data_IF_137972316131
#
_entry.id   IF_137972316131
#
_cell.length_a   1.000
_cell.length_b   1.000
_cell.length_c   1.000
_cell.angle_alpha   90.00
_cell.angle_beta   90.00
_cell.angle_gamma   90.00
#
_symmetry.space_group_name_H-M   'P 1'
#
loop_
_entity.id
_entity.type
_entity.pdbx_description
1 polymer ?
#
# COMPACT_ATOMS: atom_id res chain seq x y z
N UNK A 1 16.46 27.28 49.81
CA UNK A 1 15.00 27.20 49.18
C UNK A 1 15.38 27.07 47.23
N UNK A 2 15.71 25.59 46.80
CA UNK A 2 15.61 25.22 45.18
C UNK A 2 15.28 23.69 45.20
N UNK A 3 14.89 23.01 47.17
CA UNK A 3 14.51 21.05 46.81
C UNK A 3 12.90 21.11 46.92
N UNK A 4 12.16 22.41 46.78
CA UNK A 4 10.58 22.11 47.19
C UNK A 4 10.01 22.23 45.55
N UNK A 5 10.67 22.37 44.82
CA UNK A 5 10.26 23.16 43.03
C UNK A 5 10.37 22.04 42.07
N UNK A 6 10.94 20.66 42.19
CA UNK A 6 11.27 19.70 41.31
C UNK A 6 10.23 18.49 42.00
N UNK A 7 9.64 18.56 42.82
CA UNK A 7 9.13 17.61 43.54
C UNK A 7 7.90 17.66 42.97
N UNK A 8 7.01 18.95 42.79
CA UNK A 8 5.65 19.31 42.32
C UNK A 8 5.86 19.21 41.04
N UNK A 9 6.80 19.59 40.38
CA UNK A 9 7.26 19.28 39.02
C UNK A 9 7.24 17.63 38.64
N UNK A 10 7.70 16.74 39.05
CA UNK A 10 7.70 15.66 39.04
C UNK A 10 6.25 14.74 39.51
N UNK A 11 5.44 15.19 40.11
CA UNK A 11 3.94 14.83 40.40
C UNK A 11 2.82 15.78 39.28
N UNK A 12 3.33 16.86 39.20
CA UNK A 12 2.58 17.66 37.66
C UNK A 12 2.95 16.79 36.57
N UNK A 13 4.18 16.09 36.22
CA UNK A 13 4.34 15.30 34.95
C UNK A 13 4.08 13.40 35.34
N UNK A 14 3.68 13.39 36.83
CA UNK A 14 3.51 12.10 37.03
C UNK A 14 1.79 12.04 36.75
N UNK A 15 0.94 12.78 37.31
CA UNK A 15 -0.46 13.10 37.01
C UNK A 15 -0.90 13.29 35.56
N UNK A 16 0.23 14.00 34.77
CA UNK A 16 0.04 14.02 33.01
C UNK A 16 0.17 13.03 32.31
N UNK A 17 0.54 11.87 33.51
CA UNK A 17 0.98 10.29 32.67
C UNK A 17 0.04 9.35 33.40
N UNK A 18 -0.30 9.74 34.61
CA UNK A 18 -1.11 8.52 34.80
C UNK A 18 -2.78 8.65 34.54
N UNK A 19 -3.14 10.13 34.34
CA UNK A 19 -4.88 10.64 34.80
C UNK A 19 -5.15 11.08 32.69
N UNK A 20 -4.75 10.02 32.04
CA UNK A 20 -6.10 10.36 30.74
C UNK A 20 -6.05 9.45 29.45
N UNK A 21 -7.08 8.60 30.35
CA UNK A 21 -7.21 7.20 29.56
C UNK A 21 -7.52 7.23 28.27
N UNK A 22 -6.56 7.33 27.39
CA UNK A 22 -6.38 6.98 25.77
C UNK A 22 -8.03 6.67 25.10
N UNK A 23 -8.91 6.59 25.64
CA UNK A 23 -10.22 5.89 25.10
C UNK A 23 -10.85 6.11 23.82
N UNK A 24 -10.26 7.57 23.82
CA UNK A 24 -10.77 8.53 22.02
C UNK A 24 -9.61 8.09 20.95
N UNK A 25 -8.28 7.44 21.21
CA UNK A 25 -7.55 7.24 19.85
C UNK A 25 -6.98 6.11 19.14
N UNK A 26 -7.66 5.09 20.20
CA UNK A 26 -7.45 3.78 19.38
C UNK A 26 -8.53 3.57 18.14
N UNK A 27 -9.42 4.22 18.19
CA UNK A 27 -10.71 3.57 17.54
C UNK A 27 -9.98 4.65 15.95
N UNK A 28 -9.49 5.96 15.75
CA UNK A 28 -8.59 7.06 15.19
C UNK A 28 -8.12 5.85 14.48
N UNK A 29 -7.42 5.34 15.19
CA UNK A 29 -5.57 4.68 14.41
C UNK A 29 -6.31 3.25 13.88
N UNK A 30 -7.50 2.53 14.53
CA UNK A 30 -7.86 1.37 13.94
C UNK A 30 -8.70 1.65 12.54
N UNK A 31 -9.30 2.68 12.28
CA UNK A 31 -10.27 3.05 11.15
C UNK A 31 -9.34 3.52 10.05
N UNK A 32 -8.20 4.45 10.55
CA UNK A 32 -7.47 5.00 9.55
C UNK A 32 -6.48 3.75 8.87
N UNK A 33 -5.99 2.89 9.97
CA UNK A 33 -5.28 1.90 9.66
C UNK A 33 -5.95 0.60 8.41
N UNK A 34 -7.44 0.43 8.84
CA UNK A 34 -8.87 -0.01 8.44
C UNK A 34 -8.48 0.60 6.57
N UNK A 35 -8.51 1.83 6.30
CA UNK A 35 -8.37 2.66 5.81
C UNK A 35 -7.39 2.50 4.64
N UNK A 36 -6.29 2.23 4.75
CA UNK A 36 -4.97 1.90 4.06
C UNK A 36 -4.44 0.67 4.15
N UNK A 37 -5.06 -0.48 4.38
CA UNK A 37 -5.27 -1.73 4.62
C UNK A 37 -6.05 -2.00 3.46
N UNK A 38 -7.54 -1.57 3.44
CA UNK A 38 -8.27 -1.58 2.11
C UNK A 38 -8.70 0.12 2.02
N UNK A 39 -7.19 0.58 1.43
CA UNK A 39 -7.62 1.64 0.46
C UNK A 39 -9.11 2.34 0.00
N UNK A 40 -10.03 1.30 -0.13
CA UNK A 40 -11.30 1.73 -1.43
C UNK A 40 -12.37 1.28 -0.72
N UNK A 41 -12.53 0.51 0.47
CA UNK A 41 -13.69 0.33 1.37
C UNK A 41 -14.46 1.71 0.73
N UNK A 42 -15.48 1.75 0.32
CA UNK A 42 -17.00 2.66 0.29
C UNK A 42 -17.89 2.30 0.25
N UNK A 43 -18.89 3.11 0.57
CA UNK A 43 -20.30 3.84 0.86
C UNK A 43 -21.02 4.17 -0.84
N UNK A 44 -22.41 4.36 -0.78
CA UNK A 44 -22.85 4.02 -1.71
C UNK A 44 -23.11 4.69 -2.75
N UNK A 45 -23.17 4.72 -4.22
CA UNK A 45 -23.44 5.36 -5.29
C UNK A 45 -23.54 7.11 -5.38
N UNK A 46 -22.35 7.33 -6.31
CA UNK A 46 -22.68 8.34 -7.20
C UNK A 46 -22.49 8.42 -8.44
N UNK A 47 -23.19 9.16 -9.12
CA UNK A 47 -23.49 9.34 -10.23
C UNK A 47 -22.51 8.82 -11.64
N UNK A 48 -23.61 7.77 -12.07
CA UNK A 48 -22.48 6.90 -12.94
C UNK A 48 -22.28 7.25 -14.26
N UNK A 49 -20.74 7.88 -14.86
CA UNK A 49 -20.47 7.67 -16.19
C UNK A 49 -19.47 7.20 -16.77
N UNK A 50 -19.05 5.97 -15.58
CA UNK A 50 -18.26 5.09 -15.74
C UNK A 50 -18.71 3.85 -16.07
N UNK A 51 -18.72 2.86 -17.55
CA UNK A 51 -18.98 1.99 -17.89
C UNK A 51 -18.77 1.00 -16.54
N UNK A 52 -19.90 0.12 -16.51
CA UNK A 52 -20.19 -0.54 -15.32
C UNK A 52 -19.21 -2.21 -15.97
N UNK A 53 -18.28 -2.41 -15.07
CA UNK A 53 -17.84 -3.69 -15.41
C UNK A 53 -18.55 -5.02 -14.75
N UNK A 54 -19.18 -5.71 -15.49
CA UNK A 54 -20.04 -7.01 -14.73
C UNK A 54 -19.04 -7.60 -14.22
N UNK A 55 -20.02 -8.28 -13.20
CA UNK A 55 -19.64 -9.27 -12.22
C UNK A 55 -18.90 -10.69 -13.42
N UNK A 56 -19.31 -10.97 -14.41
CA UNK A 56 -19.01 -11.93 -14.91
C UNK A 56 -17.73 -11.86 -15.75
N UNK A 57 -17.58 -10.13 -16.34
CA UNK A 57 -16.70 -10.05 -17.01
C UNK A 57 -15.50 -9.58 -15.77
N UNK A 58 -15.31 -9.46 -14.62
CA UNK A 58 -14.58 -9.55 -13.73
C UNK A 58 -13.89 -11.07 -13.23
N UNK A 59 -15.01 -11.93 -13.22
CA UNK A 59 -14.96 -13.41 -13.34
C UNK A 59 -13.83 -13.68 -14.63
N UNK A 60 -14.47 -13.83 -15.89
CA UNK A 60 -13.46 -14.04 -16.66
C UNK A 60 -12.22 -13.92 -17.29
N UNK A 61 -12.50 -12.22 -16.43
CA UNK A 61 -10.61 -11.83 -16.78
C UNK A 61 -10.13 -12.24 -15.61
N UNK A 62 -10.53 -12.02 -14.38
CA UNK A 62 -9.74 -12.94 -13.46
C UNK A 62 -8.98 -14.29 -13.61
N UNK A 63 -10.18 -15.09 -14.12
CA UNK A 63 -9.77 -16.54 -14.39
C UNK A 63 -8.92 -16.85 -15.26
N UNK A 64 -8.47 -16.07 -16.72
CA UNK A 64 -7.30 -15.58 -17.44
C UNK A 64 -6.15 -15.05 -16.70
N UNK A 65 -6.26 -14.36 -15.59
CA UNK A 65 -5.03 -13.96 -14.82
C UNK A 65 -4.50 -15.39 -14.28
N UNK A 66 -5.28 -15.72 -13.74
CA UNK A 66 -5.14 -17.45 -13.08
C UNK A 66 -4.76 -18.22 -13.97
N UNK A 67 -4.29 -18.17 -15.19
CA UNK A 67 -3.67 -18.86 -15.88
C UNK A 67 -2.26 -18.57 -16.37
N UNK A 68 -1.99 -17.61 -16.31
CA UNK A 68 -0.78 -16.74 -16.62
C UNK A 68 0.14 -17.49 -16.24
N UNK A 69 1.17 -18.02 -17.07
CA UNK A 69 2.29 -18.74 -16.25
C UNK A 69 3.68 -17.55 -16.03
N UNK A 70 3.75 -16.48 -17.49
CA UNK A 70 5.10 -15.61 -17.17
C UNK A 70 4.48 -14.11 -16.72
N UNK A 71 5.46 -13.18 -16.71
CA UNK A 71 5.52 -11.99 -16.39
C UNK A 71 4.56 -11.16 -17.97
N UNK A 72 5.28 -11.55 -19.03
CA UNK A 72 4.73 -11.08 -20.23
C UNK A 72 3.16 -11.47 -20.20
N UNK A 73 2.69 -12.59 -20.25
CA UNK A 73 1.35 -12.80 -20.34
C UNK A 73 0.70 -12.16 -19.27
N UNK A 74 1.15 -11.84 -18.29
CA UNK A 74 0.25 -11.10 -16.74
C UNK A 74 0.22 -9.58 -17.56
N UNK A 75 1.55 -8.91 -18.08
CA UNK A 75 1.27 -7.51 -18.44
C UNK A 75 0.41 -7.76 -19.78
N UNK A 76 0.30 -8.57 -20.17
CA UNK A 76 -0.71 -8.27 -21.57
C UNK A 76 -2.24 -8.60 -21.13
N UNK A 77 -2.51 -9.38 -20.34
CA UNK A 77 -3.81 -9.32 -19.57
C UNK A 77 -3.87 -8.64 -18.63
N UNK A 78 -3.14 -7.58 -18.12
CA UNK A 78 -3.69 -6.58 -17.20
C UNK A 78 -3.43 -5.64 -18.16
N UNK A 79 -3.07 -5.12 -18.90
CA UNK A 79 -2.75 -3.85 -19.80
C UNK A 79 -4.22 -3.73 -20.91
N UNK A 80 -5.05 -5.12 -20.75
CA UNK A 80 -6.08 -5.10 -21.58
C UNK A 80 -7.59 -5.27 -20.80
N UNK A 81 -7.19 -4.88 -19.81
CA UNK A 81 -8.21 -4.86 -18.92
C UNK A 81 -8.31 -3.29 -18.46
N UNK A 82 -6.70 -2.79 -18.12
CA UNK A 82 -6.73 -1.42 -17.54
C UNK A 82 -6.70 -0.17 -18.56
N UNK A 83 -6.67 -0.46 -19.78
CA UNK A 83 -7.00 0.40 -21.01
C UNK A 83 -8.24 0.73 -21.07
N UNK A 84 -9.40 0.15 -20.54
CA UNK A 84 -10.76 0.19 -20.58
C UNK A 84 -11.35 1.47 -19.32
N UNK A 85 -10.11 1.23 -18.96
CA UNK A 85 -10.22 2.93 -17.62
C UNK A 85 -9.97 3.96 -18.28
N UNK A 86 -10.70 5.12 -18.58
CA UNK A 86 -10.24 6.15 -18.88
C UNK A 86 -9.39 6.83 -17.88
N UNK A 87 -9.08 8.22 -18.14
CA UNK A 87 -8.37 9.33 -17.06
C UNK A 87 -9.29 9.40 -16.47
N UNK A 88 -10.56 10.04 -16.73
CA UNK A 88 -11.22 10.08 -16.05
C UNK A 88 -11.89 9.47 -14.95
N UNK A 89 -11.82 8.18 -15.37
CA UNK A 89 -12.10 7.16 -14.15
C UNK A 89 -10.94 7.04 -12.88
N UNK A 90 -9.99 7.54 -13.60
CA UNK A 90 -8.47 7.21 -12.57
C UNK A 90 -8.28 8.65 -11.86
N UNK A 91 -9.29 10.08 -12.36
CA UNK A 91 -9.44 11.05 -11.92
C UNK A 91 -10.75 11.00 -10.63
N UNK A 92 -11.70 10.12 -10.85
CA UNK A 92 -12.82 9.55 -10.27
C UNK A 92 -12.26 8.45 -8.64
N UNK A 93 -11.73 7.46 -8.92
CA UNK A 93 -10.87 6.81 -7.89
C UNK A 93 -10.18 7.85 -7.09
N UNK A 94 -9.25 8.53 -7.46
CA UNK A 94 -8.48 9.55 -7.36
C UNK A 94 -9.35 10.52 -5.72
N UNK A 95 -10.32 11.29 -6.37
CA UNK A 95 -11.63 12.01 -5.79
C UNK A 95 -12.41 11.73 -5.22
N UNK A 96 -12.62 10.54 -5.16
CA UNK A 96 -13.44 9.58 -4.12
C UNK A 96 -11.86 9.26 -2.81
N UNK A 97 -11.43 9.09 -3.06
CA UNK A 97 -9.85 8.31 -1.80
C UNK A 97 -10.07 9.79 -1.22
N UNK A 98 -9.65 10.88 -2.35
CA UNK A 98 -9.60 12.49 -1.46
C UNK A 98 -10.53 12.77 -0.05
N UNK A 99 -12.24 12.54 -0.76
CA UNK A 99 -13.04 12.77 -0.25
C UNK A 99 -13.20 11.88 1.68
N UNK A 100 -12.93 10.36 1.13
CA UNK A 100 -12.82 9.97 2.38
C UNK A 100 -11.89 9.86 3.53
N UNK A 101 -10.63 10.67 3.07
CA UNK A 101 -9.66 11.18 3.80
C UNK A 101 -9.47 12.65 4.03
N UNK A 102 -10.88 13.25 3.20
CA UNK A 102 -10.81 14.91 3.95
C UNK A 102 -10.78 14.74 5.25
N UNK A 103 -11.08 14.16 6.20
CA UNK A 103 -10.95 14.38 8.10
C UNK A 103 -9.92 14.42 8.45
N UNK A 104 -9.00 13.68 8.20
CA UNK A 104 -7.92 13.16 8.59
C UNK A 104 -7.05 14.50 8.81
N UNK A 105 -6.01 14.41 9.69
CA UNK A 105 -4.62 15.74 9.56
C UNK A 105 -4.37 15.92 8.57
N UNK A 106 -4.49 17.35 7.95
CA UNK A 106 -4.05 17.99 6.89
C UNK A 106 -2.29 17.71 6.58
N UNK A 107 -1.51 17.26 7.83
CA UNK A 107 0.21 16.82 7.71
C UNK A 107 -0.06 15.81 6.96
N UNK A 108 -0.71 15.16 7.46
CA UNK A 108 -0.28 13.23 6.98
C UNK A 108 -1.41 12.87 5.61
N UNK A 109 -2.65 13.63 5.03
CA UNK A 109 -2.73 13.60 3.63
C UNK A 109 -1.88 14.58 2.96
N UNK A 110 -1.02 15.46 3.32
CA UNK A 110 -0.04 16.02 2.48
C UNK A 110 1.25 14.63 2.13
N UNK A 111 1.33 14.27 2.81
CA UNK A 111 2.13 12.66 2.99
C UNK A 111 1.31 11.84 1.97
N UNK A 112 0.18 10.96 2.23
CA UNK A 112 -0.55 10.33 1.51
C UNK A 112 -0.78 10.38 0.28
N UNK A 113 -1.07 11.60 -0.35
CA UNK A 113 -2.22 12.02 -1.13
C UNK A 113 -1.47 11.70 -2.59
N UNK A 114 0.12 12.01 -2.36
CA UNK A 114 1.17 11.75 -3.52
C UNK A 114 1.60 10.21 -3.83
N UNK A 115 1.05 9.76 -2.39
CA UNK A 115 1.45 8.41 -2.32
C UNK A 115 0.37 7.68 -3.35
N UNK A 116 -0.63 8.07 -3.08
CA UNK A 116 -1.84 7.23 -3.55
C UNK A 116 -2.18 7.36 -5.27
N UNK A 117 -1.93 8.39 -5.69
CA UNK A 117 -1.55 9.43 -6.91
C UNK A 117 -0.38 8.31 -7.66
N UNK A 118 0.40 8.20 -6.88
CA UNK A 118 1.83 7.28 -7.52
C UNK A 118 0.82 5.64 -8.02
N UNK A 119 0.59 5.28 -7.28
CA UNK A 119 0.26 3.95 -7.10
C UNK A 119 -1.35 4.02 -7.94
N UNK A 120 -2.01 5.16 -8.60
CA UNK A 120 -2.96 5.11 -9.30
C UNK A 120 -2.24 5.19 -10.68
N UNK A 121 -1.69 6.40 -10.49
CA UNK A 121 -1.81 6.95 -12.49
C UNK A 121 -0.04 6.53 -12.77
N UNK A 122 0.53 6.57 -11.76
CA UNK A 122 2.13 5.95 -11.86
C UNK A 122 2.31 4.85 -12.88
N UNK A 123 0.98 3.66 -11.46
CA UNK A 123 0.88 2.28 -12.08
C UNK A 123 0.53 1.88 -13.30
N UNK A 124 -0.55 3.06 -13.57
CA UNK A 124 -1.76 2.57 -14.91
C UNK A 124 -0.48 3.02 -15.43
N UNK A 125 -0.17 3.96 -15.61
CA UNK A 125 1.16 4.94 -17.02
C UNK A 125 1.79 3.66 -17.08
N UNK A 126 2.88 3.16 -16.31
CA UNK A 126 4.10 2.59 -16.25
C UNK A 126 3.58 0.80 -17.14
N UNK A 127 2.02 0.24 -16.57
CA UNK A 127 2.28 -1.09 -16.61
C UNK A 127 0.92 -0.58 -18.96
N UNK A 128 0.48 0.57 -18.67
CA UNK A 128 0.24 0.73 -20.33
C UNK A 128 1.33 0.96 -21.38
N UNK A 129 2.64 1.26 -20.74
CA UNK A 129 3.77 1.65 -21.42
C UNK A 129 4.34 0.54 -21.98
N UNK A 130 4.64 0.03 -20.92
CA UNK A 130 5.35 -1.68 -20.97
C UNK A 130 3.73 -2.87 -22.16
N UNK A 131 2.96 -2.80 -21.65
CA UNK A 131 1.66 -3.53 -22.98
C UNK A 131 1.56 -2.78 -23.97
N UNK A 132 2.06 -1.76 -24.17
CA UNK A 132 2.21 -1.36 -25.45
C UNK A 132 3.52 -0.90 -26.34
N UNK A 133 4.42 -1.47 -25.91
CA UNK A 133 5.91 -0.87 -25.91
C UNK A 133 6.15 -2.71 -26.80
N UNK A 134 5.10 -3.80 -25.98
CA UNK A 134 5.78 -5.22 -26.34
C UNK A 134 7.17 -5.54 -25.32
N UNK A 135 8.15 -4.47 -24.67
CA UNK A 135 9.05 -4.66 -24.00
C UNK A 135 8.75 -5.67 -22.59
N UNK A 136 7.33 -5.80 -22.37
CA UNK A 136 7.12 -6.78 -21.37
C UNK A 136 6.66 -8.33 -21.87
N UNK A 137 6.04 -8.31 -23.39
CA UNK A 137 5.99 -9.37 -23.81
C UNK A 137 7.36 -10.69 -24.04
N UNK A 138 8.18 -10.45 -24.20
CA UNK A 138 9.45 -11.21 -24.04
C UNK A 138 9.74 -11.73 -22.44
N UNK A 139 8.85 -11.28 -21.18
CA UNK A 139 9.35 -11.79 -20.02
C UNK A 139 8.91 -12.88 -19.36
N UNK A 140 9.12 -14.19 -20.19
CA UNK A 140 9.14 -15.62 -19.30
C UNK A 140 9.55 -15.90 -18.64
N UNK A 141 9.55 -14.82 -17.42
CA UNK A 141 9.87 -14.90 -15.73
C UNK A 141 8.63 -15.22 -15.46
N UNK A 142 8.73 -16.73 -14.82
CA UNK A 142 7.52 -17.63 -14.19
C UNK A 142 6.97 -16.89 -12.86
N UNK A 143 5.64 -16.70 -12.81
CA UNK A 143 5.35 -16.44 -12.10
C UNK A 143 4.96 -17.22 -10.38
N UNK A 144 5.09 -16.26 -9.65
CA UNK A 144 4.55 -17.09 -8.13
C UNK A 144 3.46 -17.59 -7.97
N UNK A 145 3.56 -18.58 -7.55
CA UNK A 145 1.64 -19.73 -7.10
C UNK A 145 1.02 -18.18 -6.65
N UNK A 146 1.81 -17.59 -5.38
CA UNK A 146 1.00 -16.79 -4.95
C UNK A 146 -0.10 -15.82 -6.42
N UNK A 147 0.26 -15.60 -7.53
CA UNK A 147 -0.24 -14.84 -8.14
C UNK A 147 -1.82 -15.44 -8.69
N UNK A 148 -1.75 -16.62 -8.62
CA UNK A 148 -3.52 -17.99 -8.46
C UNK A 148 -4.56 -17.07 -7.72
N UNK A 149 -3.84 -17.13 -5.98
CA UNK A 149 -4.76 -17.17 -5.33
C UNK A 149 -4.92 -15.35 -5.23
N UNK A 150 -4.23 -14.40 -5.50
CA UNK A 150 -4.10 -13.05 -5.84
C UNK A 150 -5.28 -12.75 -6.27
N UNK A 151 -5.66 -13.47 -7.80
CA UNK A 151 -6.74 -12.96 -8.89
C UNK A 151 -7.73 -13.97 -8.43
N UNK A 152 -7.85 -15.35 -7.54
CA UNK A 152 -8.75 -15.89 -7.23
C UNK A 152 -9.35 -15.16 -5.98
N UNK A 153 -9.00 -14.61 -5.43
CA UNK A 153 -9.05 -13.19 -4.13
C UNK A 153 -9.79 -12.39 -4.98
N UNK A 154 -9.32 -11.73 -5.77
CA UNK A 154 -10.09 -10.30 -6.46
C UNK A 154 -11.52 -11.23 -7.16
N UNK A 155 -11.52 -11.90 -7.44
CA UNK A 155 -13.01 -12.43 -7.83
C UNK A 155 -13.92 -12.53 -6.87
N UNK A 156 -13.67 -13.31 -5.67
CA UNK A 156 -14.56 -13.22 -4.67
C UNK A 156 -14.53 -11.25 -3.69
N UNK A 157 -14.08 -11.05 -4.01
CA UNK A 157 -13.79 -9.40 -3.58
C UNK A 157 -14.71 -8.32 -4.29
N UNK A 158 -14.64 -8.52 -5.88
CA UNK A 158 -15.82 -8.12 -6.51
C UNK A 158 -16.51 -8.92 -6.26
N UNK A 159 -17.38 -9.67 -6.41
CA UNK A 159 -18.78 -10.74 -6.28
C UNK A 159 -19.08 -10.41 -4.28
N UNK A 160 -18.72 -10.18 -3.90
CA UNK A 160 -18.70 -9.52 -2.24
C UNK A 160 -19.02 -8.35 -2.44
N UNK A 161 -18.37 -7.10 -3.36
CA UNK A 161 -19.15 -5.80 -3.11
C UNK A 161 -20.26 -5.91 -3.80
N UNK A 162 -20.11 -6.84 -5.09
CA UNK A 162 -20.94 -6.56 -6.38
C UNK A 162 -22.78 -6.65 -5.47
N UNK A 163 -22.61 -7.18 -4.00
CA UNK A 163 -23.83 -7.44 -3.51
C UNK A 163 -24.43 -6.09 -2.73
N UNK A 164 -23.80 -5.13 -2.61
CA UNK A 164 -24.08 -3.91 -2.15
C UNK A 164 -23.79 -2.93 -3.03
N UNK A 165 -22.58 -2.61 -3.73
CA UNK A 165 -22.13 -1.56 -4.72
C UNK A 165 -21.51 -2.17 -5.98
N UNK A 166 -21.26 -1.09 -7.06
CA UNK A 166 -20.28 -1.56 -7.95
C UNK A 166 -19.10 -2.03 -7.83
N UNK A 167 -18.49 -3.27 -7.99
CA UNK A 167 -16.87 -3.35 -7.88
C UNK A 167 -16.38 -2.76 -8.92
N UNK A 168 -16.26 -1.92 -9.75
CA UNK A 168 -15.60 -1.44 -10.75
C UNK A 168 -14.43 -0.54 -10.18
N UNK A 169 -14.18 0.46 -9.42
CA UNK A 169 -13.12 0.65 -9.09
C UNK A 169 -12.55 -0.12 -7.93
N UNK A 170 -12.68 -0.66 -7.60
CA UNK A 170 -12.03 -2.36 -6.51
C UNK A 170 -11.68 -3.05 -7.15
N UNK A 171 -12.00 -3.35 -8.30
CA UNK A 171 -11.09 -4.28 -9.36
C UNK A 171 -10.14 -3.26 -10.03
N UNK A 172 -9.94 -2.15 -10.59
CA UNK A 172 -9.10 -1.05 -10.88
C UNK A 172 -8.58 -1.11 -9.91
N UNK A 173 -8.37 -0.88 -8.41
CA UNK A 173 -7.66 -1.02 -7.34
C UNK A 173 -6.02 -2.13 -7.24
N UNK A 174 -7.28 -3.31 -7.67
CA UNK A 174 -6.63 -4.90 -7.74
C UNK A 174 -5.31 -5.14 -9.12
N UNK A 175 -6.08 -4.73 -10.51
CA UNK A 175 -5.36 -4.93 -11.29
C UNK A 175 -4.12 -4.20 -10.90
N UNK A 176 -3.90 -2.49 -10.85
CA UNK A 176 -3.01 -2.05 -10.39
C UNK A 176 -1.95 -1.84 -9.15
N UNK A 177 -2.41 -3.05 -8.49
CA UNK A 177 -1.50 -3.49 -7.21
C UNK A 177 -1.20 -4.92 -7.50
N UNK A 178 -1.97 -5.62 -8.97
CA UNK A 178 -1.27 -6.68 -8.90
C UNK A 178 -0.19 -6.49 -10.11
N UNK A 179 -0.11 -5.42 -10.83
CA UNK A 179 0.73 -5.04 -11.81
C UNK A 179 2.41 -4.92 -10.94
N UNK A 180 2.13 -4.04 -9.69
CA UNK A 180 3.08 -3.82 -8.66
C UNK A 180 3.75 -4.96 -7.98
N UNK A 181 2.59 -5.86 -7.69
CA UNK A 181 3.50 -6.87 -6.53
C UNK A 181 4.14 -8.17 -7.73
N UNK A 182 3.27 -8.41 -9.02
CA UNK A 182 3.97 -9.52 -9.58
C UNK A 182 4.74 -9.08 -10.57
N UNK A 183 4.33 -8.09 -11.24
CA UNK A 183 5.26 -7.75 -12.34
C UNK A 183 6.79 -6.50 -12.11
N UNK A 184 6.63 -5.44 -11.30
CA UNK A 184 7.22 -4.50 -10.36
C UNK A 184 8.56 -5.23 -9.71
N UNK A 185 7.34 -6.24 -9.26
CA UNK A 185 8.09 -6.51 -7.43
C UNK A 185 8.49 -5.69 -6.38
N UNK A 186 7.85 -4.08 -6.78
CA UNK A 186 7.41 -3.19 -5.63
C UNK A 186 6.10 -3.08 -4.80
N UNK A 187 6.32 -3.17 -3.28
CA UNK A 187 5.09 -2.80 -2.75
C UNK A 187 4.02 -2.43 -2.73
N UNK A 188 2.69 -2.99 -2.51
CA UNK A 188 1.54 -2.85 -3.24
C UNK A 188 1.05 -1.15 -2.86
N UNK A 189 1.74 -0.79 -1.61
CA UNK A 189 1.53 0.77 -1.43
C UNK A 189 3.41 1.41 -1.50
N UNK A 190 3.54 2.28 -2.54
CA UNK A 190 4.52 2.74 -2.96
C UNK A 190 5.44 3.60 -1.81
N UNK A 191 6.95 3.02 -1.72
CA UNK A 191 7.95 3.26 -0.75
C UNK A 191 7.43 4.77 0.01
N UNK A 192 7.74 5.02 0.80
CA UNK A 192 6.91 6.62 1.87
C UNK A 192 5.60 6.87 1.75
N UNK A 193 4.64 5.84 1.35
CA UNK A 193 3.52 5.98 2.13
C UNK A 193 3.15 5.98 3.64
N UNK A 194 2.60 6.86 4.38
CA UNK A 194 2.51 6.79 5.64
C UNK A 194 1.86 6.21 6.16
N UNK A 195 1.66 5.54 7.24
CA UNK A 195 0.84 4.66 8.53
C UNK A 195 0.85 4.83 9.83
N UNK A 196 -0.01 4.96 9.91
CA UNK A 196 -0.52 5.32 11.84
C UNK A 196 0.14 5.83 12.82
N UNK A 197 0.68 6.08 13.33
CA UNK A 197 1.78 6.22 14.42
C UNK A 197 2.96 6.83 13.38
N UNK A 198 3.07 7.48 12.31
CA UNK A 198 4.14 8.18 11.54
C UNK A 198 5.23 7.16 10.68
N UNK A 199 5.24 5.96 10.83
CA UNK A 199 5.64 4.97 10.31
C UNK A 199 5.38 4.83 8.52
N UNK A 200 6.41 5.04 7.91
CA UNK A 200 6.26 4.65 6.63
C UNK A 200 6.64 3.33 5.91
N UNK A 201 6.19 2.95 4.61
CA UNK A 201 6.67 2.09 3.57
C UNK A 201 8.32 2.69 3.52
N UNK A 202 9.32 1.21 4.03
CA UNK A 202 10.60 2.00 3.41
C UNK A 202 11.66 1.00 2.31
N UNK A 203 12.17 1.64 1.92
CA UNK A 203 13.59 0.27 1.56
C UNK A 203 14.42 0.48 1.42
N UNK A 204 15.55 -0.31 1.92
CA UNK A 204 16.51 -0.39 2.68
C UNK A 204 17.53 -1.72 1.99
N UNK A 205 18.55 -1.38 1.91
CA UNK A 205 19.65 -2.50 1.04
C UNK A 205 18.69 -3.10 0.40
N UNK A 206 17.99 -2.80 -0.96
CA UNK A 206 17.50 -3.18 -2.04
C UNK A 206 15.98 -4.47 -1.50
N UNK A 207 15.84 -4.46 0.17
CA UNK A 207 14.80 -4.77 0.55
C UNK A 207 13.52 -3.84 0.41
N UNK A 208 12.34 -3.75 0.23
CA UNK A 208 11.12 -3.08 1.07
C UNK A 208 10.36 -3.92 2.39
N UNK A 209 10.59 -2.86 3.21
CA UNK A 209 9.74 -3.07 4.50
C UNK A 209 8.56 -2.34 5.01
N UNK A 210 7.67 -2.91 5.13
CA UNK A 210 6.06 -2.20 5.78
C UNK A 210 6.35 -2.53 7.02
N UNK A 211 5.78 -1.54 7.62
CA UNK A 211 5.47 -1.61 9.08
C UNK A 211 4.15 -2.04 9.41
N UNK A 212 3.15 -2.90 8.39
CA UNK A 212 1.86 -3.58 8.69
C UNK A 212 1.84 -5.19 8.07
N UNK A 213 2.87 -5.40 7.29
CA UNK A 213 2.60 -6.58 6.26
C UNK A 213 2.34 -7.85 6.82
N UNK A 214 2.37 -7.90 8.57
CA UNK A 214 1.84 -9.27 9.36
C UNK A 214 0.76 -8.92 10.08
N UNK A 215 0.05 -7.78 9.94
CA UNK A 215 -0.25 -7.18 10.64
C UNK A 215 -1.92 -6.65 10.22
N UNK A 216 -2.66 -7.64 9.04
CA UNK A 216 -3.84 -7.25 8.18
C UNK A 216 -4.32 -8.93 8.43
N UNK A 217 -4.30 -9.82 9.44
CA UNK A 217 -4.87 -10.71 10.13
C UNK A 217 -6.45 -9.69 10.63
N UNK A 218 -7.81 -10.58 9.96
CA UNK A 218 -8.43 -10.20 10.02
C UNK A 218 -9.21 -9.14 9.13
N UNK A 219 -8.75 -8.76 7.90
CA UNK A 219 -9.19 -7.94 7.21
C UNK A 219 -9.21 -8.77 5.94
N UNK A 220 -10.84 -8.20 5.56
CA UNK A 220 -11.07 -9.43 4.39
C UNK A 220 -10.17 -9.01 3.19
N UNK A 221 -10.07 -9.83 2.08
CA UNK A 221 -9.10 -9.27 0.78
C UNK A 221 -8.21 -8.12 0.91
N UNK A 222 -7.50 -8.17 1.77
CA UNK A 222 -6.19 -7.51 2.15
C UNK A 222 -5.20 -8.14 0.84
N UNK A 223 -4.38 -6.87 0.43
CA UNK A 223 -3.53 -6.87 -0.21
C UNK A 223 -2.03 -7.50 0.37
N UNK A 224 -1.55 -7.16 2.15
CA UNK A 224 -0.56 -7.77 2.55
C UNK A 224 -0.09 -9.10 2.51
N UNK A 225 -1.56 -10.04 2.21
CA UNK A 225 -0.17 -11.67 2.11
C UNK A 225 0.03 -11.69 0.82
N UNK A 226 -0.17 -10.91 -0.33
CA UNK A 226 0.63 -10.91 -1.51
C UNK A 226 2.27 -9.99 -1.74
N UNK A 227 1.92 -8.79 -0.78
CA UNK A 227 3.12 -7.71 -1.10
C UNK A 227 4.21 -8.44 -0.98
N UNK A 228 5.12 -7.87 -1.91
CA UNK A 228 6.73 -7.95 -1.47
C UNK A 228 7.49 -8.12 -0.63
N UNK A 229 7.08 -6.52 0.52
CA UNK A 229 7.59 -6.07 1.33
C UNK A 229 7.63 -6.85 2.86
N UNK A 230 8.80 -7.03 3.45
CA UNK A 230 8.51 -7.89 4.56
C UNK A 230 8.05 -6.54 5.38
N UNK A 231 7.55 -7.65 6.51
CA UNK A 231 7.64 -7.00 7.96
C UNK A 231 8.78 -5.94 8.26
N UNK A 232 8.52 -5.30 8.91
CA UNK A 232 9.64 -4.45 9.38
C UNK A 232 9.60 -4.53 11.31
N UNK A 233 10.77 -5.01 11.35
CA UNK A 233 11.44 -5.72 12.60
C UNK A 233 11.60 -4.32 13.63
N UNK A 234 12.05 -3.24 12.91
CA UNK A 234 12.56 -1.78 13.71
C UNK A 234 11.67 -0.98 13.12
N UNK A 235 11.18 0.14 13.63
CA UNK A 235 10.14 1.30 13.41
C UNK A 235 10.75 1.79 12.20
N UNK A 236 9.81 2.67 11.20
CA UNK A 236 10.01 2.54 9.51
C UNK A 236 10.12 4.15 9.71
N UNK A 237 10.21 5.23 10.45
CA UNK A 237 10.27 6.62 10.64
C UNK A 237 11.04 7.00 9.33
N UNK A 238 10.14 8.36 8.94
CA UNK A 238 11.21 8.83 7.90
C UNK A 238 13.06 9.36 7.67
N UNK A 239 12.92 10.33 9.25
CA UNK A 239 14.40 10.33 9.99
C UNK A 239 14.99 9.23 10.58
N UNK A 240 15.22 7.98 10.35
CA UNK A 240 15.42 7.07 10.55
C UNK A 240 16.42 6.24 9.72
N UNK A 241 15.75 6.92 8.36
CA UNK A 241 16.49 6.60 7.24
C UNK A 241 17.91 7.20 7.33
N UNK A 242 18.25 8.35 7.77
CA UNK A 242 19.68 9.40 7.62
C UNK A 242 20.85 8.35 8.35
N UNK A 243 19.59 8.11 9.48
CA UNK A 243 20.37 7.19 11.36
C UNK A 243 20.63 5.56 10.45
N UNK A 244 19.98 4.94 9.70
CA UNK A 244 20.77 3.32 9.32
C UNK A 244 22.00 3.96 8.14
N UNK A 245 21.78 5.22 7.85
CA UNK A 245 22.74 4.72 6.24
C UNK A 245 24.37 5.57 7.34
N UNK A 246 23.79 6.37 7.70
CA UNK A 246 25.33 6.66 9.30
C UNK A 246 25.75 5.42 9.71
N UNK A 247 24.36 4.40 10.33
CA UNK A 247 25.08 3.39 11.43
C UNK A 247 26.03 2.67 10.47
N UNK A 248 25.33 2.30 8.93
CA UNK A 248 25.90 1.50 8.03
C UNK A 248 27.40 2.11 7.52
N UNK A 249 27.24 3.25 7.45
CA UNK A 249 28.91 4.09 6.87
C UNK A 249 29.87 3.92 7.77
N UNK A 250 29.63 3.44 9.29
CA UNK A 250 30.44 3.38 11.16
C UNK A 250 30.91 1.95 10.50
N UNK A 251 29.82 0.96 10.15
CA UNK A 251 29.97 -0.60 10.19
C UNK A 251 31.07 -0.89 9.32
N UNK A 252 31.01 -0.12 7.75
CA UNK A 252 31.60 -0.40 6.76
C UNK A 252 33.16 0.28 6.96
N UNK A 253 33.16 1.38 7.97
CA UNK A 253 34.58 2.08 8.39
C UNK A 253 35.32 0.95 9.16
N UNK A 254 34.50 0.57 10.06
CA UNK A 254 35.78 -0.14 11.24
C UNK A 254 35.31 -1.83 10.44
N UNK A 255 34.49 -2.29 9.42
CA UNK A 255 35.39 -3.45 8.91
C UNK A 255 36.26 -3.29 8.37
N UNK A 256 36.49 -2.39 7.27
CA UNK A 256 37.86 -2.03 6.41
C UNK A 256 39.05 -1.84 7.07
N UNK A 257 38.95 -1.07 9.09
CA UNK A 257 39.92 -0.92 9.61
C UNK A 257 40.47 -2.22 10.30
N UNK A 258 39.19 -3.28 10.28
CA UNK A 258 39.62 -4.61 10.62
C UNK A 258 40.21 -5.70 9.60
N UNK A 259 39.45 -5.90 8.42
CA UNK A 259 40.10 -6.32 7.24
C UNK A 259 41.13 -6.12 6.60
N UNK A 260 42.00 -4.38 6.56
CA UNK A 260 42.85 -4.21 6.11
C UNK A 260 44.22 -3.42 6.70
N UNK A 261 43.76 -3.11 7.83
CA UNK A 261 44.99 -2.51 8.74
C UNK A 261 45.22 -3.12 10.24
N UNK A 262 44.73 -4.78 9.68
CA UNK A 262 45.54 -5.83 11.26
C UNK A 262 47.12 -5.94 10.85
#
# INVERSE_FOLDING_TARGET
MIQLSIQAIIEWFTRKISGGERKQDRSSDEAIQTLLIDTYAESEAGDLTTEIRTIDQITLACRRMQQAETKGDLIRLLGTEVKRFSLRDLEMMYTRFEEKTRNLPRQYRNLLLPKVNEQIFSAQHRLLLLARSGAGDEDETTLPKAAVSYFGMIEAAAREKAKTNDPTFLYLKYLLAGFTIFVMEEPAHPVGTPFPGGQIVDEWEGEYLCPVRDRADGVPFALCPFCPARQSDEPTYPEMRAVRKERRRKELLNNYRTNYKG
#
